data_IF_500059018681
#
_entry.id   IF_500059018681
#
_cell.length_a   1.000
_cell.length_b   1.000
_cell.length_c   1.000
_cell.angle_alpha   90.00
_cell.angle_beta   90.00
_cell.angle_gamma   90.00
#
_symmetry.space_group_name_H-M   'P 1'
#
loop_
_entity.id
_entity.type
_entity.pdbx_description
1 polymer ?
#
# COMPACT_ATOMS: atom_id res chain seq x y z
N UNK A 1 -33.38 -18.65 -31.38
CA UNK A 1 -33.69 -16.99 -31.45
C UNK A 1 -32.54 -16.37 -32.61
N UNK A 2 -33.14 -16.04 -33.86
CA UNK A 2 -32.85 -15.47 -34.87
C UNK A 2 -32.79 -13.89 -34.65
N UNK A 3 -31.27 -13.35 -34.07
CA UNK A 3 -31.05 -11.89 -34.21
C UNK A 3 -31.75 -10.76 -35.47
N UNK A 4 -31.93 -10.14 -35.61
CA UNK A 4 -32.28 -8.83 -36.66
C UNK A 4 -31.20 -7.52 -36.22
N UNK A 5 -29.72 -8.13 -36.40
CA UNK A 5 -29.03 -6.56 -36.35
C UNK A 5 -29.24 -5.77 -37.59
N UNK A 6 -29.91 -5.91 -38.17
CA UNK A 6 -29.78 -4.39 -39.49
C UNK A 6 -31.38 -3.64 -38.44
N UNK A 7 -31.95 -4.36 -37.73
CA UNK A 7 -32.96 -3.39 -36.87
C UNK A 7 -32.44 -2.74 -35.73
N UNK A 8 -31.51 -3.66 -35.30
CA UNK A 8 -30.79 -3.40 -33.69
C UNK A 8 -29.68 -2.26 -34.17
N UNK A 9 -28.77 -1.94 -35.46
CA UNK A 9 -28.09 -0.92 -35.94
C UNK A 9 -28.50 -0.03 -36.50
N UNK A 10 -29.85 0.31 -36.38
CA UNK A 10 -30.51 1.17 -37.14
C UNK A 10 -30.17 2.63 -36.74
N UNK A 11 -30.30 2.69 -34.80
CA UNK A 11 -30.19 4.08 -34.64
C UNK A 11 -28.16 4.09 -34.19
N UNK A 12 -28.09 2.90 -34.82
CA UNK A 12 -25.89 3.46 -34.21
C UNK A 12 -25.34 4.43 -34.81
N UNK A 13 -24.27 4.94 -34.50
CA UNK A 13 -23.72 6.23 -35.19
C UNK A 13 -23.09 5.55 -36.01
N UNK A 14 -22.01 6.21 -36.82
CA UNK A 14 -21.07 5.85 -38.04
C UNK A 14 -20.08 5.54 -37.35
N UNK A 15 -19.70 6.12 -36.19
CA UNK A 15 -18.36 5.39 -35.48
C UNK A 15 -18.68 4.01 -34.78
N UNK A 16 -19.99 3.83 -34.31
CA UNK A 16 -20.41 2.87 -33.67
C UNK A 16 -20.36 1.44 -34.85
N UNK A 17 -20.84 1.83 -35.71
CA UNK A 17 -21.21 0.86 -37.14
C UNK A 17 -19.42 0.69 -37.76
N UNK A 18 -18.67 1.42 -37.40
CA UNK A 18 -17.41 1.08 -38.22
C UNK A 18 -16.66 0.77 -36.86
N UNK A 19 -16.86 0.77 -35.89
CA UNK A 19 -16.44 -0.02 -34.46
C UNK A 19 -16.54 -1.69 -34.59
N UNK A 20 -17.53 -2.20 -35.31
CA UNK A 20 -18.21 -3.20 -35.35
C UNK A 20 -17.36 -3.87 -36.77
N UNK A 21 -17.40 -2.89 -37.78
CA UNK A 21 -16.58 -4.06 -38.85
C UNK A 21 -15.07 -3.62 -38.86
N UNK A 22 -14.61 -3.09 -38.14
CA UNK A 22 -13.11 -2.96 -38.08
C UNK A 22 -12.56 -4.07 -36.91
N UNK A 23 -13.53 -4.86 -36.14
CA UNK A 23 -13.09 -5.76 -35.10
C UNK A 23 -13.55 -7.18 -35.71
N UNK A 24 -13.71 -7.79 -36.69
CA UNK A 24 -14.78 -8.91 -37.26
C UNK A 24 -14.65 -10.15 -36.17
N UNK A 25 -13.06 -10.39 -35.72
CA UNK A 25 -12.95 -11.38 -34.46
C UNK A 25 -14.09 -11.06 -33.00
N UNK A 26 -14.37 -10.15 -32.98
CA UNK A 26 -15.08 -9.84 -31.77
C UNK A 26 -16.41 -9.87 -31.94
N UNK A 27 -17.22 -10.11 -33.16
CA UNK A 27 -18.39 -9.91 -33.42
C UNK A 27 -19.05 -11.05 -34.34
N UNK A 28 -20.61 -11.34 -34.18
CA UNK A 28 -21.39 -12.15 -35.31
C UNK A 28 -20.79 -11.75 -36.27
N UNK A 29 -20.30 -12.55 -37.47
CA UNK A 29 -19.88 -12.37 -38.94
C UNK A 29 -21.59 -11.50 -39.17
N UNK A 30 -22.80 -12.08 -39.01
CA UNK A 30 -24.36 -11.74 -39.33
C UNK A 30 -24.28 -10.00 -38.84
N UNK A 31 -23.53 -9.72 -37.85
CA UNK A 31 -23.16 -8.26 -37.69
C UNK A 31 -22.32 -7.49 -38.08
N UNK A 32 -21.41 -8.07 -38.65
CA UNK A 32 -20.09 -7.29 -39.49
C UNK A 32 -20.88 -7.24 -40.47
N UNK A 33 -21.66 -7.90 -41.39
CA UNK A 33 -22.26 -7.70 -42.86
C UNK A 33 -23.57 -6.95 -42.40
N UNK A 34 -24.11 -6.60 -41.25
CA UNK A 34 -25.61 -5.85 -41.23
C UNK A 34 -24.75 -4.64 -41.05
N UNK A 35 -24.01 -4.06 -40.19
CA UNK A 35 -23.01 -3.24 -39.94
C UNK A 35 -22.35 -2.29 -41.39
N UNK A 36 -21.40 -3.37 -42.14
CA UNK A 36 -21.13 -2.95 -43.54
C UNK A 36 -22.19 -2.57 -44.51
N UNK A 37 -23.46 -3.26 -44.65
CA UNK A 37 -24.62 -2.85 -45.35
C UNK A 37 -25.09 -1.43 -45.43
N UNK A 38 -25.75 -0.95 -43.62
CA UNK A 38 -25.90 0.29 -43.41
C UNK A 38 -24.59 1.47 -43.48
N UNK A 39 -23.23 1.16 -43.49
CA UNK A 39 -22.39 1.91 -43.78
C UNK A 39 -22.70 2.46 -45.43
N UNK A 40 -22.66 1.43 -46.23
CA UNK A 40 -22.73 1.18 -47.78
C UNK A 40 -23.89 2.60 -47.97
N UNK A 41 -25.03 1.87 -47.44
CA UNK A 41 -26.82 2.83 -47.19
C UNK A 41 -26.50 4.34 -47.23
N UNK A 42 -25.69 4.36 -46.15
CA UNK A 42 -25.49 5.71 -45.85
C UNK A 42 -24.54 6.65 -46.72
N UNK A 43 -24.27 6.29 -47.18
CA UNK A 43 -23.22 7.12 -48.14
C UNK A 43 -22.27 7.56 -47.54
N UNK A 44 -21.82 7.45 -46.18
CA UNK A 44 -20.53 7.97 -45.48
C UNK A 44 -19.55 8.76 -46.59
N UNK A 45 -18.96 9.66 -46.60
CA UNK A 45 -18.19 10.31 -46.95
C UNK A 45 -16.55 9.76 -46.80
N UNK A 46 -15.61 9.21 -47.68
CA UNK A 46 -14.61 8.54 -47.26
C UNK A 46 -13.55 8.81 -46.55
N UNK A 47 -13.53 10.27 -46.24
CA UNK A 47 -12.66 11.29 -45.57
C UNK A 47 -13.41 10.82 -43.94
N UNK A 48 -14.62 10.80 -43.82
CA UNK A 48 -14.92 10.58 -42.87
C UNK A 48 -14.87 9.32 -41.87
N UNK A 49 -14.91 8.47 -42.71
CA UNK A 49 -14.40 7.05 -42.43
C UNK A 49 -12.78 6.87 -42.18
N UNK A 50 -12.10 7.77 -43.25
CA UNK A 50 -11.20 7.83 -42.28
C UNK A 50 -10.66 8.23 -41.40
N UNK A 51 -11.07 9.19 -40.79
CA UNK A 51 -10.83 10.11 -39.62
C UNK A 51 -11.42 9.46 -37.74
N UNK A 52 -12.64 8.88 -38.55
CA UNK A 52 -12.96 7.79 -37.76
C UNK A 52 -12.53 6.52 -36.72
N UNK A 53 -12.21 5.97 -38.06
CA UNK A 53 -10.87 4.52 -38.33
C UNK A 53 -9.61 5.11 -37.42
N UNK A 54 -9.37 6.10 -37.77
CA UNK A 54 -7.94 6.84 -37.30
C UNK A 54 -8.29 7.25 -35.58
N UNK A 55 -9.21 7.52 -35.53
CA UNK A 55 -9.69 7.60 -33.89
C UNK A 55 -9.62 6.47 -33.11
N UNK A 56 -10.47 5.65 -33.72
CA UNK A 56 -11.22 4.16 -33.05
C UNK A 56 -9.28 3.63 -32.80
N UNK A 57 -8.60 3.05 -34.06
CA UNK A 57 -7.50 2.94 -34.00
C UNK A 57 -6.09 3.58 -32.64
N UNK A 58 -6.63 4.63 -32.56
CA UNK A 58 -5.46 5.38 -31.63
C UNK A 58 -6.21 5.11 -30.12
N UNK A 59 -7.44 4.91 -29.87
CA UNK A 59 -7.93 4.92 -28.57
C UNK A 59 -7.61 2.84 -28.44
N UNK A 60 -7.44 2.36 -29.39
CA UNK A 60 -7.40 0.95 -29.54
C UNK A 60 -6.09 0.68 -29.16
N UNK A 61 -4.76 1.36 -29.59
CA UNK A 61 -3.53 1.32 -29.15
C UNK A 61 -3.38 1.64 -27.79
N UNK A 62 -3.87 3.33 -26.85
CA UNK A 62 -3.71 3.81 -25.63
C UNK A 62 -4.07 2.74 -24.87
N UNK A 63 -5.79 1.93 -25.67
CA UNK A 63 -6.37 0.70 -24.28
C UNK A 63 -5.29 -0.51 -24.22
N UNK A 64 -4.71 -0.67 -25.25
CA UNK A 64 -3.82 -2.00 -25.16
C UNK A 64 -2.63 -1.54 -24.62
N UNK A 65 -2.46 0.17 -25.02
CA UNK A 65 -0.99 0.14 -23.83
C UNK A 65 -1.20 0.32 -22.42
N UNK A 66 -2.45 0.67 -21.92
CA UNK A 66 -2.76 0.72 -20.84
C UNK A 66 -3.09 -0.94 -19.77
N UNK A 67 -3.32 -1.79 -20.94
CA UNK A 67 -3.98 -3.03 -20.71
C UNK A 67 -2.16 -3.46 -20.14
N UNK A 68 -1.38 -3.47 -21.50
CA UNK A 68 0.24 -3.72 -21.17
C UNK A 68 0.90 -3.10 -20.08
N UNK A 69 0.56 -1.82 -19.72
CA UNK A 69 1.27 -1.88 -18.29
C UNK A 69 0.80 -2.58 -17.72
N UNK A 70 -0.50 -2.67 -17.38
CA UNK A 70 -1.46 -2.99 -15.79
C UNK A 70 -1.34 -4.67 -16.12
N UNK A 71 -0.84 -5.15 -16.82
CA UNK A 71 -0.49 -6.79 -16.48
C UNK A 71 0.67 -6.50 -16.52
N UNK A 72 1.75 -6.03 -16.95
CA UNK A 72 3.19 -5.86 -16.53
C UNK A 72 3.30 -5.66 -15.28
N UNK A 73 2.46 -4.86 -14.29
CA UNK A 73 2.40 -4.47 -12.86
C UNK A 73 1.84 -6.05 -12.15
N UNK A 74 1.03 -6.64 -12.92
CA UNK A 74 -0.34 -7.46 -12.33
C UNK A 74 1.21 -8.91 -12.01
N UNK A 75 1.78 -9.43 -13.57
CA UNK A 75 3.03 -9.77 -13.27
C UNK A 75 4.07 -9.69 -12.28
N UNK A 76 4.45 -8.37 -12.49
CA UNK A 76 5.47 -8.42 -11.27
C UNK A 76 4.93 -8.06 -9.74
N UNK A 77 3.55 -8.40 -9.60
CA UNK A 77 3.21 -8.75 -8.29
C UNK A 77 2.71 -9.97 -7.76
N UNK A 78 2.52 -10.82 -9.12
CA UNK A 78 2.56 -12.24 -8.92
C UNK A 78 3.95 -12.83 -9.00
N UNK A 79 4.83 -12.54 -9.01
CA UNK A 79 6.29 -13.05 -9.36
C UNK A 79 6.76 -12.68 -7.85
N UNK A 80 6.22 -10.81 -7.05
CA UNK A 80 6.94 -11.06 -5.80
C UNK A 80 6.14 -11.63 -4.42
N UNK A 81 4.40 -12.17 -5.08
CA UNK A 81 3.58 -12.96 -4.21
C UNK A 81 4.32 -14.34 -4.41
N UNK A 82 4.40 -14.72 -5.42
CA UNK A 82 4.63 -16.72 -5.43
C UNK A 82 6.28 -16.69 -4.31
N UNK A 83 7.11 -15.99 -4.42
CA UNK A 83 8.27 -15.56 -3.83
C UNK A 83 7.74 -15.51 -2.52
N UNK A 84 7.42 -15.26 -1.99
CA UNK A 84 6.62 -15.30 -0.35
C UNK A 84 6.05 -16.64 0.23
N UNK A 85 5.45 -17.07 -1.09
CA UNK A 85 3.87 -18.06 -0.76
C UNK A 85 4.63 -19.40 -0.16
N UNK A 86 6.31 -20.06 -1.35
CA UNK A 86 6.79 -20.72 -1.29
C UNK A 86 8.02 -21.17 -0.16
N UNK A 87 6.95 -21.83 0.63
CA UNK A 87 8.15 -22.32 2.19
C UNK A 87 8.70 -22.99 2.04
N UNK A 88 10.33 -22.38 1.71
CA UNK A 88 11.33 -23.15 1.71
C UNK A 88 12.50 -22.66 0.51
N UNK A 89 11.92 -21.63 -0.52
CA UNK A 89 12.76 -20.85 -1.25
C UNK A 89 13.67 -20.06 -0.65
N UNK A 90 14.79 -20.19 -1.04
CA UNK A 90 15.97 -18.74 -0.67
C UNK A 90 15.39 -17.64 -0.67
N UNK A 91 15.90 -17.19 0.93
CA UNK A 91 14.70 -15.81 1.35
C UNK A 91 15.50 -14.81 0.49
N UNK A 92 14.80 -14.29 -0.67
CA UNK A 92 15.48 -12.47 -1.49
C UNK A 92 15.31 -12.03 -0.26
N UNK A 93 16.81 -11.11 0.60
CA UNK A 93 15.90 -9.93 1.52
C UNK A 93 15.64 -8.54 0.58
N UNK A 94 15.93 -8.28 -0.68
CA UNK A 94 15.22 -7.54 -1.17
C UNK A 94 13.94 -7.01 -1.53
N UNK A 95 13.60 -8.14 -1.75
CA UNK A 95 11.66 -8.71 -2.28
C UNK A 95 11.20 -7.82 -0.31
N UNK A 96 11.37 -9.06 0.35
CA UNK A 96 11.10 -8.60 1.78
C UNK A 96 10.54 -7.14 2.23
N UNK A 97 11.97 -6.78 1.95
CA UNK A 97 12.24 -5.19 2.19
C UNK A 97 11.40 -4.26 1.48
N UNK A 98 11.40 -4.92 0.17
CA UNK A 98 10.08 -3.77 -0.84
C UNK A 98 8.78 -3.57 0.25
N UNK A 99 8.31 -5.35 0.18
CA UNK A 99 7.36 -5.54 0.76
C UNK A 99 7.50 -5.05 2.78
N UNK A 100 8.10 -4.94 3.24
CA UNK A 100 8.02 -4.23 4.14
C UNK A 100 7.85 -2.74 4.07
N UNK A 101 8.53 -2.13 2.93
CA UNK A 101 8.68 -0.78 2.84
C UNK A 101 7.33 -0.12 2.26
N UNK A 102 6.18 -0.96 1.62
CA UNK A 102 5.03 -0.82 1.55
C UNK A 102 3.92 -0.82 2.28
N UNK A 103 4.31 -1.96 3.29
CA UNK A 103 3.60 -1.95 4.22
C UNK A 103 3.38 -0.81 5.71
N UNK A 104 4.97 -0.73 5.40
CA UNK A 104 4.96 0.40 6.81
C UNK A 104 4.50 1.87 5.71
N UNK A 105 4.56 1.91 4.82
CA UNK A 105 4.12 3.73 3.83
C UNK A 105 2.74 3.33 4.13
N UNK A 106 2.03 2.49 3.53
CA UNK A 106 0.83 2.31 3.61
C UNK A 106 -0.13 2.28 5.35
N UNK A 107 0.71 1.79 5.59
CA UNK A 107 0.29 2.48 7.70
C UNK A 107 0.79 3.92 7.73
N UNK A 108 1.86 4.33 7.43
CA UNK A 108 2.00 5.59 7.35
C UNK A 108 1.01 6.31 7.16
N UNK A 109 0.54 6.24 5.91
CA UNK A 109 -0.34 7.09 5.05
C UNK A 109 -1.54 7.56 5.91
N UNK A 110 -2.44 5.83 6.45
CA UNK A 110 -3.49 6.01 7.43
C UNK A 110 -3.10 6.40 8.31
N UNK A 111 -1.87 6.23 9.51
CA UNK A 111 -1.75 7.17 10.40
C UNK A 111 -1.75 8.98 9.96
N UNK A 112 -1.38 9.17 9.00
CA UNK A 112 -1.25 10.71 8.68
C UNK A 112 -2.78 11.23 8.09
N UNK A 113 -3.88 10.37 7.73
CA UNK A 113 -4.74 10.40 7.82
C UNK A 113 -5.60 10.45 9.10
N UNK A 114 -5.49 9.64 10.17
CA UNK A 114 -6.02 9.97 11.42
C UNK A 114 -5.65 11.06 11.96
N UNK A 115 -3.95 11.48 12.13
CA UNK A 115 -3.66 12.35 12.72
C UNK A 115 -3.99 14.07 12.09
N UNK A 116 -4.19 13.81 10.77
CA UNK A 116 -4.77 14.77 10.12
C UNK A 116 -6.25 16.12 10.44
N UNK A 117 -7.14 14.61 10.39
CA UNK A 117 -8.60 14.30 11.33
C UNK A 117 -8.62 14.59 12.66
N UNK A 118 -7.89 14.17 13.28
CA UNK A 118 -7.49 14.55 14.97
C UNK A 118 -6.77 16.17 15.37
N UNK A 119 -6.26 16.28 14.27
CA UNK A 119 -5.52 17.78 14.05
C UNK A 119 -6.54 18.67 13.83
N UNK A 120 -7.31 18.30 12.65
CA UNK A 120 -8.32 19.33 12.21
C UNK A 120 -9.78 19.37 12.97
N UNK A 121 -9.86 18.16 14.14
CA UNK A 121 -11.00 18.49 15.26
C UNK A 121 -10.43 19.02 16.55
N UNK A 122 -9.48 19.09 16.86
CA UNK A 122 -8.60 19.64 18.04
C UNK A 122 -8.93 21.30 17.69
N UNK A 123 -8.19 21.62 16.24
CA UNK A 123 -8.50 23.07 16.01
C UNK A 123 -9.63 23.57 16.05
N UNK A 124 -10.70 22.92 15.27
CA UNK A 124 -12.17 23.44 15.30
C UNK A 124 -12.31 23.37 17.10
N UNK A 125 -12.26 22.33 18.24
CA UNK A 125 -13.31 22.40 19.48
C UNK A 125 -12.41 23.22 20.45
N UNK A 126 -10.89 23.22 20.66
CA UNK A 126 -10.38 23.75 21.85
C UNK A 126 -9.65 25.13 22.26
N UNK A 127 -9.77 25.49 20.60
CA UNK A 127 -8.83 26.96 20.70
C UNK A 127 -7.20 26.81 20.85
N UNK A 128 -6.08 27.02 20.09
CA UNK A 128 -5.12 27.10 20.64
C UNK A 128 -4.12 26.95 21.76
N UNK A 129 -5.41 26.92 23.21
CA UNK A 129 -4.45 26.26 24.11
C UNK A 129 -3.99 25.45 24.94
N UNK A 130 -4.33 24.07 23.95
CA UNK A 130 -3.83 23.29 24.11
C UNK A 130 -2.38 22.99 23.75
N UNK A 131 -1.53 22.65 25.41
CA UNK A 131 0.26 22.31 25.46
C UNK A 131 1.13 22.12 23.91
N UNK A 132 1.89 23.30 23.59
CA UNK A 132 2.88 23.01 22.51
C UNK A 132 3.57 22.02 22.71
N UNK A 133 3.80 21.07 23.93
CA UNK A 133 4.65 20.11 23.91
C UNK A 133 4.30 18.61 23.10
N UNK A 134 3.12 18.25 23.06
CA UNK A 134 2.30 17.05 22.27
C UNK A 134 2.65 17.39 20.76
N UNK A 135 2.36 18.50 20.27
CA UNK A 135 2.49 18.89 18.74
C UNK A 135 4.15 18.50 18.66
N UNK A 136 5.03 18.77 19.18
CA UNK A 136 6.49 18.93 18.82
C UNK A 136 6.92 17.19 18.18
N UNK A 137 6.15 16.05 19.22
CA UNK A 137 6.15 14.89 19.29
C UNK A 137 5.63 14.36 18.15
N UNK A 138 4.38 14.79 17.47
CA UNK A 138 3.41 14.88 16.35
C UNK A 138 4.57 14.78 14.98
N UNK A 139 5.05 16.31 15.14
CA UNK A 139 5.98 16.70 14.16
C UNK A 139 7.11 15.85 14.09
N UNK A 140 7.39 15.55 15.00
CA UNK A 140 8.60 14.40 14.71
C UNK A 140 8.27 13.05 14.76
N UNK A 141 7.35 12.64 15.10
CA UNK A 141 6.50 10.94 13.98
C UNK A 141 6.78 11.02 13.00
N UNK A 142 5.57 12.20 12.70
CA UNK A 142 5.75 12.80 11.58
C UNK A 142 6.86 12.64 10.06
N UNK A 143 7.89 13.45 10.95
CA UNK A 143 9.28 13.48 10.31
C UNK A 143 9.95 12.27 10.30
N UNK A 144 10.01 11.44 10.97
CA UNK A 144 10.78 10.10 11.70
C UNK A 144 10.43 9.27 10.46
N UNK A 145 9.11 9.03 10.15
CA UNK A 145 8.15 7.64 9.42
C UNK A 145 9.07 8.07 7.73
N UNK A 146 9.58 9.36 7.16
CA UNK A 146 9.33 9.67 5.52
C UNK A 146 11.17 9.52 5.77
N UNK A 147 11.73 9.61 6.82
CA UNK A 147 13.37 9.56 7.25
C UNK A 147 13.78 7.66 7.39
N UNK A 148 12.78 7.61 7.86
CA UNK A 148 12.97 5.88 8.19
C UNK A 148 13.07 5.05 6.89
N UNK A 149 11.68 5.38 6.10
CA UNK A 149 11.34 4.79 4.49
C UNK A 149 12.30 4.80 3.77
N UNK A 150 13.28 6.53 3.75
CA UNK A 150 14.27 6.68 2.61
C UNK A 150 15.53 6.01 3.35
N UNK A 151 15.74 5.91 4.47
CA UNK A 151 16.94 5.11 4.68
C UNK A 151 16.77 3.78 4.57
N UNK A 152 15.56 3.43 4.16
CA UNK A 152 15.12 1.79 4.21
C UNK A 152 15.64 1.62 2.70
N UNK A 153 15.14 2.34 2.12
CA UNK A 153 15.54 2.28 0.77
C UNK A 153 17.01 2.54 -0.19
N UNK A 154 17.83 3.53 0.88
CA UNK A 154 18.92 3.33 0.43
C UNK A 154 19.70 2.44 1.20
N UNK A 155 19.20 1.70 1.54
CA UNK A 155 20.25 0.32 2.98
C UNK A 155 20.75 0.58 3.69
N UNK A 156 20.55 2.04 3.97
CA UNK A 156 21.56 2.09 5.11
C UNK A 156 21.40 1.64 6.56
N UNK A 157 22.51 1.74 7.12
CA UNK A 157 22.68 0.62 8.40
C UNK A 157 21.63 1.51 9.64
N UNK A 158 21.54 2.57 9.55
CA UNK A 158 20.78 4.00 9.91
C UNK A 158 18.56 3.62 10.15
N UNK A 159 18.75 3.06 8.88
CA UNK A 159 17.43 2.54 8.78
C UNK A 159 17.12 1.37 9.37
N UNK A 160 18.14 0.10 9.05
CA UNK A 160 17.73 -0.67 10.16
C UNK A 160 17.79 -0.67 11.53
N UNK A 161 18.73 0.15 11.82
CA UNK A 161 18.77 0.48 13.47
C UNK A 161 17.54 1.39 13.87
N UNK A 162 17.18 2.40 13.28
CA UNK A 162 15.83 2.60 13.89
C UNK A 162 14.50 2.30 13.69
N UNK A 163 14.15 0.83 12.59
CA UNK A 163 13.48 0.38 12.51
C UNK A 163 13.65 -0.85 13.73
N UNK A 164 14.68 -0.95 13.84
CA UNK A 164 14.67 -2.55 14.89
C UNK A 164 14.08 -1.64 16.47
N UNK A 165 14.74 -0.22 16.60
CA UNK A 165 14.17 0.25 18.08
C UNK A 165 12.79 0.61 17.89
N UNK A 166 12.04 1.13 17.09
CA UNK A 166 10.71 1.68 16.53
C UNK A 166 9.94 0.35 16.49
N UNK A 167 10.42 -1.24 16.27
CA UNK A 167 9.33 -2.08 16.83
C UNK A 167 9.34 -2.61 18.04
N UNK A 168 10.54 -2.48 18.43
CA UNK A 168 10.84 -3.02 20.01
C UNK A 168 9.41 -1.94 20.91
N UNK A 169 9.60 -0.28 20.52
CA UNK A 169 8.98 0.35 21.25
C UNK A 169 7.77 0.42 20.93
N UNK A 170 6.68 -0.07 19.71
CA UNK A 170 5.66 -0.64 19.77
C UNK A 170 5.61 -2.04 20.11
N UNK A 171 6.06 -2.75 20.58
CA UNK A 171 5.87 -4.17 21.18
C UNK A 171 6.17 -4.03 22.99
N UNK A 172 6.89 -2.53 23.20
CA UNK A 172 6.26 -2.82 24.84
C UNK A 172 5.76 -1.81 25.21
N UNK A 173 5.37 -0.63 24.07
CA UNK A 173 4.17 -0.01 24.15
C UNK A 173 2.74 -0.71 24.07
N UNK A 174 2.96 -1.45 23.37
CA UNK A 174 1.55 -2.57 23.10
C UNK A 174 1.66 -3.70 24.16
N UNK A 175 2.35 -4.19 24.63
CA UNK A 175 2.31 -4.85 26.39
C UNK A 175 2.08 -3.95 27.42
N UNK A 176 2.68 -2.73 27.56
CA UNK A 176 2.09 -2.05 28.70
C UNK A 176 0.64 -1.31 28.52
N UNK A 177 0.45 -1.16 27.15
CA UNK A 177 -0.98 -1.32 26.99
C UNK A 177 -2.09 -2.06 27.15
N UNK A 178 -1.99 -3.04 26.62
CA UNK A 178 -2.66 -4.73 27.34
C UNK A 178 -2.62 -4.82 28.71
N UNK A 179 -1.63 -4.56 29.76
CA UNK A 179 -1.72 -4.44 31.15
C UNK A 179 -2.57 -3.02 31.60
N UNK A 180 -2.77 -2.11 31.29
CA UNK A 180 -3.27 -1.05 31.86
C UNK A 180 -4.88 -1.17 31.02
N UNK A 181 -5.03 -1.64 30.03
CA UNK A 181 -6.52 -2.03 29.44
C UNK A 181 -6.90 -3.05 30.65
N UNK A 182 -5.88 -4.17 31.09
CA UNK A 182 -6.38 -4.63 31.75
C UNK A 182 -6.84 -4.83 33.32
N UNK A 183 -5.61 -3.73 34.11
CA UNK A 183 -6.43 -3.54 34.94
C UNK A 183 -7.34 -2.75 35.13
N UNK A 184 -7.76 -1.42 34.27
CA UNK A 184 -8.75 -0.62 34.19
C UNK A 184 -9.84 -1.34 33.77
N UNK A 185 -10.17 -2.53 33.62
CA UNK A 185 -11.26 -2.85 33.09
C UNK A 185 -12.15 -2.24 31.72
N UNK A 186 -11.35 -1.74 31.14
CA UNK A 186 -11.68 -1.14 30.25
C UNK A 186 -11.74 -1.95 28.53
N UNK A 187 -11.77 -3.36 29.07
CA UNK A 187 -11.76 -4.67 28.56
C UNK A 187 -12.64 -4.01 26.52
N UNK A 188 -14.47 -3.57 27.36
CA UNK A 188 -14.99 -3.61 25.86
C UNK A 188 -14.64 -2.60 25.19
N UNK A 189 -13.71 -1.90 25.15
CA UNK A 189 -13.49 -0.71 24.39
C UNK A 189 -12.51 -0.41 23.62
N UNK A 190 -11.01 -1.43 24.01
CA UNK A 190 -10.19 -1.47 23.08
C UNK A 190 -10.01 -2.88 21.95
N UNK A 191 -9.55 -2.27 21.07
CA UNK A 191 -9.70 -3.28 19.86
C UNK A 191 -8.71 -4.40 19.60
N UNK A 192 -8.81 -5.79 20.72
CA UNK A 192 -7.61 -6.04 21.37
C UNK A 192 -7.32 -7.30 20.06
N UNK A 193 -7.77 -7.34 19.02
CA UNK A 193 -7.75 -8.12 17.70
C UNK A 193 -6.44 -7.02 16.81
N UNK A 194 -6.99 -5.88 16.58
CA UNK A 194 -5.30 -4.98 16.08
C UNK A 194 -4.50 -4.91 17.10
N UNK A 195 -4.61 -5.19 18.51
CA UNK A 195 -3.65 -5.42 19.23
C UNK A 195 -2.63 -6.46 19.14
N UNK A 196 -3.39 -7.64 19.52
CA UNK A 196 -2.53 -8.42 19.21
C UNK A 196 -2.02 -8.62 18.12
N UNK A 197 -2.86 -8.42 16.82
CA UNK A 197 -2.18 -8.54 15.32
C UNK A 197 -1.54 -7.55 15.69
N UNK A 198 -0.71 -6.61 15.85
CA UNK A 198 0.24 -5.24 15.66
C UNK A 198 0.83 -5.81 16.54
N UNK A 199 1.21 -6.64 17.53
CA UNK A 199 2.65 -7.32 18.48
C UNK A 199 2.57 -8.27 17.55
N UNK A 200 2.00 -9.21 17.53
CA UNK A 200 2.64 -10.44 16.44
C UNK A 200 3.38 -10.00 15.23
N UNK A 201 2.59 -8.52 14.51
CA UNK A 201 3.55 -8.54 13.26
C UNK A 201 5.01 -7.79 13.97
N UNK A 202 4.28 -6.60 14.89
CA UNK A 202 6.13 -6.25 15.17
C UNK A 202 7.33 -7.09 15.50
N UNK A 203 6.98 -8.09 16.41
CA UNK A 203 7.45 -9.42 17.22
C UNK A 203 7.93 -10.12 15.96
N UNK A 204 7.33 -10.53 14.72
CA UNK A 204 7.25 -11.33 13.22
C UNK A 204 8.23 -10.39 12.58
N UNK A 205 8.63 -9.11 12.98
CA UNK A 205 9.68 -8.00 12.40
C UNK A 205 10.82 -8.04 12.77
N UNK A 206 10.93 -8.03 14.25
CA UNK A 206 11.48 -7.72 14.93
C UNK A 206 12.97 -8.81 14.71
N UNK A 207 11.67 -10.09 14.61
CA UNK A 207 12.79 -11.60 14.74
C UNK A 207 13.55 -11.59 13.58
N UNK A 208 12.64 -10.97 12.15
CA UNK A 208 12.95 -11.13 10.77
C UNK A 208 14.35 -10.27 10.99
N UNK A 209 14.24 -9.27 11.20
CA UNK A 209 15.19 -8.18 11.08
C UNK A 209 16.53 -8.31 11.68
N UNK A 210 16.64 -9.23 12.57
CA UNK A 210 17.93 -9.97 13.54
C UNK A 210 18.52 -11.27 13.07
N UNK A 211 17.87 -11.12 11.99
CA UNK A 211 18.34 -12.54 10.56
C UNK A 211 19.96 -12.35 10.30
N UNK A 212 20.97 -12.94 10.26
CA UNK A 212 22.04 -12.36 9.76
C UNK A 212 22.01 -11.70 7.83
N UNK A 213 21.21 -12.29 7.12
CA UNK A 213 20.53 -12.61 5.62
C UNK A 213 20.57 -10.79 5.84
N UNK A 214 19.67 -10.59 6.44
CA UNK A 214 19.22 -9.08 6.44
C UNK A 214 19.79 -8.29 6.57
N UNK A 215 21.14 -8.91 8.05
CA UNK A 215 21.66 -7.52 8.90
C UNK A 215 22.73 -7.40 7.46
N UNK A 216 23.28 -7.97 7.39
CA UNK A 216 24.64 -8.55 5.94
C UNK A 216 23.93 -7.34 4.97
N UNK A 217 22.22 -7.22 4.16
CA UNK A 217 21.64 -6.47 3.35
C UNK A 217 21.99 -5.05 3.87
N UNK A 218 22.12 -4.70 4.97
CA UNK A 218 21.99 -3.47 5.37
C UNK A 218 23.38 -2.97 5.83
N UNK A 219 24.57 -4.03 5.64
CA UNK A 219 25.56 -3.49 5.88
C UNK A 219 25.71 -3.29 7.17
N UNK A 220 25.00 -4.06 7.75
CA UNK A 220 25.17 -4.21 9.56
C UNK A 220 26.20 -5.17 10.44
N UNK A 221 27.34 -4.05 10.87
CA UNK A 221 28.45 -5.13 11.57
C UNK A 221 27.70 -5.71 13.05
N UNK A 222 28.53 -7.05 13.48
CA UNK A 222 28.31 -7.90 14.67
C UNK A 222 28.11 -6.63 15.81
N UNK A 223 28.97 -6.12 15.80
CA UNK A 223 29.18 -4.70 16.82
C UNK A 223 27.98 -3.96 16.70
N UNK A 224 27.84 -3.65 15.82
CA UNK A 224 26.33 -2.85 16.02
C UNK A 224 25.09 -3.60 16.23
N UNK A 225 25.05 -4.47 15.67
CA UNK A 225 23.90 -5.80 16.28
C UNK A 225 23.99 -5.51 17.92
N UNK A 226 24.97 -5.77 18.26
CA UNK A 226 25.30 -5.88 19.81
C UNK A 226 24.73 -5.01 20.64
N UNK A 227 25.15 -3.60 20.12
CA UNK A 227 25.25 -2.53 20.50
C UNK A 227 23.41 -2.10 20.55
N UNK A 228 22.71 -2.16 19.07
CA UNK A 228 21.41 -1.96 18.96
C UNK A 228 20.93 -2.77 20.34
N UNK A 229 20.68 -4.26 19.94
CA UNK A 229 20.20 -5.10 21.02
C UNK A 229 20.21 -4.52 22.42
N UNK A 230 21.50 -3.80 23.28
CA UNK A 230 21.65 -3.30 24.36
C UNK A 230 20.53 -1.89 24.56
N UNK A 231 20.85 -1.24 23.63
CA UNK A 231 19.75 -0.17 23.41
C UNK A 231 18.37 -0.71 23.91
N UNK A 232 17.92 -1.38 22.93
CA UNK A 232 16.19 -2.38 22.96
C UNK A 232 16.18 -2.44 23.76
N UNK A 233 17.24 -3.35 25.17
CA UNK A 233 16.94 -3.65 26.36
C UNK A 233 16.84 -2.43 27.33
N UNK A 234 17.56 -1.13 27.04
CA UNK A 234 17.66 -0.09 28.15
C UNK A 234 16.43 0.53 27.82
N UNK A 235 16.35 0.52 26.70
CA UNK A 235 14.18 1.78 26.21
C UNK A 235 13.13 0.86 26.47
N UNK A 236 13.66 -0.47 26.35
CA UNK A 236 12.54 -1.59 27.20
C UNK A 236 12.62 -1.04 28.87
N UNK A 237 13.46 -1.32 29.01
CA UNK A 237 13.26 -1.45 30.37
C UNK A 237 13.24 0.57 31.16
N UNK A 238 13.38 0.92 30.52
CA UNK A 238 13.27 2.97 30.55
C UNK A 238 12.10 3.06 30.84
N UNK A 239 11.40 2.28 29.80
CA UNK A 239 10.04 2.99 29.54
C UNK A 239 8.87 2.19 30.47
N UNK A 240 9.22 0.67 31.01
CA UNK A 240 8.47 -0.12 31.99
C UNK A 240 8.47 0.58 33.30
N UNK A 241 9.97 0.98 33.45
CA UNK A 241 10.54 1.64 35.35
C UNK A 241 9.44 3.00 35.05
N UNK A 242 9.50 3.66 33.71
CA UNK A 242 8.96 5.45 33.64
C UNK A 242 7.41 4.60 34.10
N UNK A 243 6.68 4.21 33.27
CA UNK A 243 5.34 3.66 33.92
C UNK A 243 4.90 3.02 34.80
N UNK A 244 5.33 2.56 35.94
CA UNK A 244 5.50 1.71 36.93
C UNK A 244 5.79 3.04 37.96
N UNK A 245 6.59 3.77 37.59
CA UNK A 245 7.08 5.35 38.62
C UNK A 245 5.64 5.82 38.62
N UNK A 246 5.47 6.46 37.20
CA UNK A 246 3.67 7.66 37.51
C UNK A 246 2.84 6.62 37.93
N UNK A 247 2.70 5.30 37.84
CA UNK A 247 1.30 4.21 38.67
C UNK A 247 1.76 4.56 40.11
N UNK A 248 2.85 4.51 40.82
CA UNK A 248 3.30 4.53 42.34
C UNK A 248 2.89 6.25 42.70
N UNK A 249 2.86 7.03 41.46
CA UNK A 249 2.33 8.73 42.03
C UNK A 249 0.96 9.04 42.61
N UNK A 250 0.62 7.79 41.65
CA UNK A 250 -0.53 8.20 41.12
C UNK A 250 -1.93 7.08 42.11
#
# INVERSE_FOLDING_TARGET
>A
MTFDFALQFKDYSTTELLQITLHPDTYDPQAVDAAARILAARQVPEAEIAEASAAILEDADKAHARRNKIDGYKTKAKETLEHVLEPGGEVKPAIWIRIFVAVVGLQYVWKLFENTVAFVRMVQYEGLGGLPGGYVLYLLQFAYTPCLIYLLIKRNRWGWILLVLGCTLAVVNGLIGWYYSYKLQSFFKTDYIWLVFSLALNAAFLYFLLKEKIMHYFHVKPIVKQRTVAAMWLIAAGTFFFNVYLELRH
#
